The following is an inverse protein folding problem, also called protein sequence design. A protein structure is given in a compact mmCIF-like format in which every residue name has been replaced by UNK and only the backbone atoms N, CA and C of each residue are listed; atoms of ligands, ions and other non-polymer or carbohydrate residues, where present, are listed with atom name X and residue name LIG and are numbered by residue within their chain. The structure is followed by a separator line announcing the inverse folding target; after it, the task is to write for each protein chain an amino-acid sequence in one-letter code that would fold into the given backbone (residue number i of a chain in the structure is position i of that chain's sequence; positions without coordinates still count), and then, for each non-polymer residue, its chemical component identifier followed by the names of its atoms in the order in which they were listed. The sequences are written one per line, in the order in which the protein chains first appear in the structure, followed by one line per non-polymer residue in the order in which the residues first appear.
data_IF_960531160842
#
_entry.id   IF_960531160842
#
_cell.length_a   1.000
_cell.length_b   1.000
_cell.length_c   1.000
_cell.angle_alpha   90.00
_cell.angle_beta   90.00
_cell.angle_gamma   90.00
#
_symmetry.space_group_name_H-M   'P 1'
#
loop_
_entity.id
_entity.type
_entity.pdbx_description
1 polymer ?
#
# COMPACT_ATOMS: atom_id res chain seq x y z
N UNK A 1 21.26 24.61 -6.28
CA UNK A 1 20.60 23.79 -4.88
C UNK A 1 19.01 23.68 -5.10
N UNK A 2 18.57 22.37 -5.61
CA UNK A 2 17.30 21.83 -5.73
C UNK A 2 16.95 21.04 -4.58
N UNK A 3 16.49 21.73 -3.35
CA UNK A 3 16.16 20.76 -2.23
C UNK A 3 15.16 20.21 -2.48
N UNK A 4 15.48 18.66 -2.77
CA UNK A 4 14.68 17.44 -3.22
C UNK A 4 13.61 17.61 -2.47
N UNK A 5 12.41 16.77 -2.95
CA UNK A 5 10.79 17.28 -3.07
C UNK A 5 10.72 16.44 -1.33
N UNK A 6 11.34 16.02 -0.60
CA UNK A 6 11.40 15.98 0.82
C UNK A 6 11.11 14.78 1.13
N UNK A 7 10.68 13.38 0.26
CA UNK A 7 10.23 12.12 0.36
C UNK A 7 11.18 11.07 -0.19
N UNK A 8 12.03 10.58 0.32
CA UNK A 8 12.63 9.28 -0.52
C UNK A 8 11.73 8.59 -1.21
N UNK A 9 11.84 8.05 -2.60
CA UNK A 9 11.01 7.41 -3.07
C UNK A 9 10.83 5.84 -3.01
N UNK A 10 9.42 5.67 -2.72
CA UNK A 10 9.09 4.44 -2.33
C UNK A 10 9.86 3.80 -2.67
N UNK A 11 10.39 2.29 -2.14
CA UNK A 11 10.96 1.02 -2.68
C UNK A 11 9.91 0.24 -3.37
N UNK A 12 9.25 0.66 -4.57
CA UNK A 12 7.79 0.09 -4.95
C UNK A 12 8.32 -1.62 -5.48
N UNK A 13 9.45 -1.72 -5.65
CA UNK A 13 10.02 -3.24 -5.58
C UNK A 13 10.06 -4.39 -4.37
N UNK A 14 10.72 -3.79 -3.65
CA UNK A 14 10.51 -4.41 -1.85
C UNK A 14 9.51 -4.60 -1.38
N UNK A 15 7.80 -3.64 -2.21
CA UNK A 15 7.04 -3.18 -1.71
C UNK A 15 6.35 -4.72 -2.48
N UNK A 16 6.01 -4.51 -3.56
CA UNK A 16 5.36 -5.69 -4.29
C UNK A 16 6.25 -6.89 -4.18
N UNK A 17 7.27 -7.36 -4.03
CA UNK A 17 7.38 -8.46 -3.73
C UNK A 17 7.10 -9.21 -2.38
N UNK A 18 6.97 -8.23 -1.56
CA UNK A 18 6.40 -8.05 0.03
C UNK A 18 4.94 -9.03 -0.16
N UNK A 19 4.63 -7.56 -1.27
CA UNK A 19 2.66 -8.50 -1.84
C UNK A 19 2.79 -9.80 -2.52
N UNK A 20 3.81 -9.99 -3.34
CA UNK A 20 3.98 -11.39 -3.83
C UNK A 20 3.54 -12.72 -2.96
N UNK A 21 4.58 -12.16 -1.89
CA UNK A 21 4.86 -13.29 -0.96
C UNK A 21 3.31 -13.79 -0.15
N UNK A 22 2.71 -13.17 0.07
CA UNK A 22 1.09 -13.30 0.40
C UNK A 22 0.28 -13.61 -0.81
N UNK A 23 0.42 -12.90 -1.73
CA UNK A 23 -1.05 -13.24 -3.14
C UNK A 23 -0.72 -13.71 -4.17
N UNK A 24 0.72 -13.71 -4.11
CA UNK A 24 1.31 -13.89 -5.16
C UNK A 24 1.00 -15.03 -6.23
N UNK A 25 1.33 -15.26 -7.26
CA UNK A 25 1.21 -16.71 -8.17
C UNK A 25 1.89 -17.63 -7.25
N UNK A 26 1.40 -18.91 -7.26
CA UNK A 26 1.67 -19.95 -6.29
C UNK A 26 1.89 -19.64 -4.82
N UNK A 27 2.02 -19.04 -4.26
CA UNK A 27 2.11 -18.07 -2.88
C UNK A 27 1.00 -19.23 -1.95
N UNK A 28 1.85 -20.05 -0.90
CA UNK A 28 1.23 -20.92 -0.16
C UNK A 28 0.91 -20.01 1.12
N UNK A 29 0.00 -19.51 1.56
CA UNK A 29 -0.53 -19.29 2.62
C UNK A 29 0.33 -18.74 4.41
N UNK A 30 1.25 -17.63 4.34
CA UNK A 30 2.52 -18.47 5.59
C UNK A 30 1.11 -18.84 6.70
N UNK A 31 1.86 -19.19 8.03
CA UNK A 31 1.17 -19.63 9.27
C UNK A 31 2.28 -18.73 10.42
N UNK A 32 1.31 -19.12 11.61
CA UNK A 32 2.16 -18.70 12.67
C UNK A 32 2.98 -17.63 12.87
N UNK A 33 4.60 -17.29 13.05
CA UNK A 33 5.60 -16.44 13.19
C UNK A 33 6.01 -15.55 11.63
N UNK A 34 5.74 -16.83 10.59
CA UNK A 34 5.85 -16.26 9.54
C UNK A 34 4.41 -15.09 8.95
N UNK A 35 3.08 -15.48 9.15
CA UNK A 35 2.60 -14.86 9.22
C UNK A 35 2.06 -13.61 9.60
N UNK A 36 2.74 -13.55 11.06
CA UNK A 36 2.86 -12.00 12.00
C UNK A 36 3.87 -11.67 11.04
N UNK A 37 5.38 -11.90 11.10
CA UNK A 37 6.19 -10.97 10.37
C UNK A 37 5.71 -10.38 9.44
N UNK A 38 5.63 -11.43 8.48
CA UNK A 38 4.73 -10.92 6.72
C UNK A 38 3.45 -9.75 6.98
N UNK A 39 2.47 -10.01 7.96
CA UNK A 39 1.70 -8.90 8.46
C UNK A 39 2.27 -7.73 8.44
N UNK A 40 3.14 -7.66 9.80
CA UNK A 40 3.90 -6.50 10.03
C UNK A 40 4.69 -5.79 9.01
N UNK A 41 5.09 -6.55 8.05
CA UNK A 41 5.64 -5.92 7.11
C UNK A 41 5.12 -5.22 6.25
N UNK A 42 3.91 -6.06 6.16
CA UNK A 42 2.81 -5.32 5.00
C UNK A 42 2.08 -3.61 5.82
N UNK A 43 2.30 -3.78 7.09
CA UNK A 43 2.04 -2.71 7.77
C UNK A 43 2.46 -1.80 7.72
N UNK A 44 3.58 -1.88 7.96
CA UNK A 44 5.16 -0.75 8.04
C UNK A 44 4.95 -0.39 6.80
N UNK A 45 5.00 -0.97 5.55
CA UNK A 45 4.92 -0.75 4.27
C UNK A 45 3.89 0.11 3.54
N UNK A 46 2.69 -0.07 4.55
CA UNK A 46 1.25 0.87 4.07
C UNK A 46 1.19 1.90 4.67
N UNK A 47 2.09 2.17 5.86
CA UNK A 47 2.33 3.11 6.66
C UNK A 47 3.69 4.10 5.84
N UNK A 48 4.44 3.84 5.55
CA UNK A 48 5.18 4.83 4.64
C UNK A 48 4.86 4.59 3.21
N UNK A 49 4.30 4.19 2.73
CA UNK A 49 3.46 4.94 1.42
C UNK A 49 2.52 5.60 1.40
N UNK A 50 1.43 5.31 2.37
CA UNK A 50 0.22 6.36 2.30
C UNK A 50 0.89 7.82 2.19
N UNK A 51 1.94 8.74 3.38
CA UNK A 51 1.90 9.81 3.06
C UNK A 51 2.59 10.49 1.28
N UNK A 52 2.92 9.45 1.01
CA UNK A 52 3.59 9.69 -0.31
C UNK A 52 3.17 9.78 -1.67
N UNK A 53 1.55 8.90 -1.07
CA UNK A 53 -0.26 8.90 -2.22
C UNK A 53 -0.49 10.52 -1.80
N UNK A 54 -0.66 10.29 -0.76
CA UNK A 54 -1.67 11.37 -0.61
C UNK A 54 -0.84 12.87 -0.70
N UNK A 55 0.46 12.88 -0.54
CA UNK A 55 1.24 14.03 -0.84
C UNK A 55 0.97 14.45 -2.32
N UNK A 56 1.55 12.88 -3.72
CA UNK A 56 1.42 13.11 -4.88
C UNK A 56 0.00 13.20 -5.58
N UNK A 57 -0.66 12.78 -5.05
CA UNK A 57 -2.66 13.49 -5.39
C UNK A 57 -2.93 14.83 -4.96
N UNK A 58 -2.38 15.08 -3.51
CA UNK A 58 -3.14 16.58 -3.06
C UNK A 58 -2.35 17.50 -4.40
N UNK A 59 -1.09 17.45 -5.06
CA UNK A 59 -0.32 18.38 -5.92
C UNK A 59 -1.14 18.39 -7.28
N UNK A 60 -2.12 17.82 -7.55
CA UNK A 60 -3.46 17.83 -8.63
C UNK A 60 -4.57 18.69 -8.33
N UNK A 61 -5.31 19.15 -9.19
CA UNK A 61 -6.39 19.87 -9.13
C UNK A 61 -7.57 19.11 -8.64
N UNK A 62 -8.26 20.38 -8.33
CA UNK A 62 -9.65 19.03 -7.44
C UNK A 62 -10.62 18.60 -8.23
N UNK A 63 -10.92 18.04 -8.32
CA UNK A 63 -12.13 16.27 -9.13
C UNK A 63 -11.21 16.13 -10.51
N UNK A 64 -9.85 16.03 -10.17
CA UNK A 64 -8.97 15.66 -11.14
C UNK A 64 -9.06 13.71 -10.82
N UNK A 65 -9.21 12.87 -12.07
CA UNK A 65 -9.84 11.56 -11.04
C UNK A 65 -8.45 11.05 -10.53
N UNK A 66 -7.15 10.95 -11.18
CA UNK A 66 -5.94 10.65 -10.27
C UNK A 66 -5.96 11.21 -9.15
N UNK A 67 -6.73 12.06 -8.37
CA UNK A 67 -6.34 12.88 -7.29
C UNK A 67 -7.27 11.85 -6.35
N UNK A 68 -8.07 12.07 -6.66
CA UNK A 68 -9.43 11.28 -5.93
C UNK A 68 -9.12 9.89 -5.97
N UNK A 69 -8.39 9.23 -7.05
CA UNK A 69 -8.27 7.48 -6.76
C UNK A 69 -7.13 7.74 -5.67
N UNK A 70 -5.92 8.76 -5.67
CA UNK A 70 -5.14 8.29 -5.02
C UNK A 70 -5.81 8.77 -3.76
N UNK A 71 -6.86 9.68 -3.61
CA UNK A 71 -7.00 10.23 -1.85
C UNK A 71 -7.97 8.89 -1.78
N UNK A 72 -8.74 7.81 -2.00
CA UNK A 72 -9.49 7.17 -2.05
C UNK A 72 -8.75 5.97 -1.50
N UNK A 73 -7.29 5.51 -2.33
CA UNK A 73 -6.47 4.56 -1.84
C UNK A 73 -6.02 4.49 -0.32
N UNK A 74 -5.24 5.90 0.44
CA UNK A 74 -5.14 6.31 1.26
C UNK A 74 -6.33 6.21 1.95
N UNK A 75 -7.21 6.76 1.89
CA UNK A 75 -8.47 6.16 2.91
C UNK A 75 -8.92 5.17 3.20
N UNK A 76 -8.85 4.43 2.29
CA UNK A 76 -9.05 3.01 2.57
C UNK A 76 -8.05 2.18 3.06
N UNK A 77 -6.73 2.13 3.01
CA UNK A 77 -5.85 1.64 3.43
C UNK A 77 -5.46 2.05 4.68
N UNK A 78 -5.84 3.32 4.91
CA UNK A 78 -5.79 3.54 6.88
C UNK A 78 -7.27 2.82 7.68
N UNK A 79 -8.15 2.74 6.71
CA UNK A 79 -8.96 1.92 7.44
C UNK A 79 -8.91 0.47 7.46
N UNK A 80 -8.29 0.12 6.60
CA UNK A 80 -8.13 -1.59 6.81
C UNK A 80 -6.64 -1.60 8.15
N UNK A 81 -6.14 -0.47 8.14
CA UNK A 81 -4.77 -0.57 9.18
C UNK A 81 -5.20 -0.45 10.55
N UNK A 82 -6.67 0.42 11.06
CA UNK A 82 -7.27 0.41 12.01
C UNK A 82 -8.06 -0.71 11.91
N UNK A 83 -8.11 -1.47 11.34
CA UNK A 83 -9.67 -2.51 11.77
C UNK A 83 -9.16 -3.29 12.77
N UNK A 84 -10.10 -4.18 13.75
CA UNK A 84 -10.25 -5.05 14.37
C UNK A 84 -9.76 -6.14 13.74
N UNK A 85 -9.17 -6.73 14.44
CA UNK A 85 -8.95 -8.74 13.35
C UNK A 85 -9.75 -9.44 14.10
N UNK A 86 -10.79 -10.68 13.78
CA UNK A 86 -11.57 -11.42 14.47
C UNK A 86 -9.81 -12.24 14.99
N UNK A 87 -10.40 -12.80 16.41
CA UNK A 87 -9.46 -14.07 17.01
C UNK A 87 -8.93 -14.62 16.60
N UNK A 88 -8.17 -15.36 15.95
CA UNK A 88 -7.19 -16.54 15.33
C UNK A 88 -6.79 -16.79 14.21
N UNK A 89 -6.21 -17.84 13.44
CA UNK A 89 -5.40 -17.77 12.60
C UNK A 89 -6.16 -17.83 11.13
N UNK A 90 -7.47 -18.14 11.25
CA UNK A 90 -8.45 -17.98 10.09
C UNK A 90 -8.34 -15.81 9.73
N UNK A 91 -8.63 -15.40 10.81
CA UNK A 91 -9.02 -14.26 10.85
C UNK A 91 -7.47 -13.31 10.34
N UNK A 92 -6.52 -13.77 11.17
CA UNK A 92 -4.87 -12.84 10.63
C UNK A 92 -5.05 -13.15 9.74
N UNK A 93 -4.65 -14.25 8.48
CA UNK A 93 -4.45 -14.65 7.11
C UNK A 93 -5.14 -13.85 6.43
N UNK A 94 -6.80 -13.62 7.04
CA UNK A 94 -7.71 -12.95 5.94
C UNK A 94 -7.21 -11.42 6.37
N UNK A 95 -6.97 -10.85 7.23
CA UNK A 95 -6.34 -9.57 7.61
C UNK A 95 -5.18 -9.19 6.33
N UNK A 96 -4.43 -10.20 6.88
CA UNK A 96 -3.06 -10.18 5.96
C UNK A 96 -3.24 -9.99 4.62
N UNK A 97 -3.93 -11.02 3.79
CA UNK A 97 -4.63 -10.70 2.59
C UNK A 97 -5.07 -9.57 1.65
N UNK A 98 -5.80 -8.92 3.27
CA UNK A 98 -6.36 -7.54 2.73
C UNK A 98 -5.63 -6.41 2.56
N UNK A 99 -4.41 -6.29 3.76
CA UNK A 99 -3.09 -5.69 4.07
C UNK A 99 -2.41 -5.32 2.63
N UNK A 100 -2.07 -6.95 1.53
CA UNK A 100 -1.57 -7.24 0.84
C UNK A 100 -2.04 -6.70 -0.66
N UNK A 101 -3.57 -6.63 -0.79
CA UNK A 101 -4.37 -5.67 -1.63
C UNK A 101 -4.23 -4.33 -1.38
N UNK A 102 -4.38 -4.06 -0.41
CA UNK A 102 -4.36 -2.83 -0.08
C UNK A 102 -2.66 -1.94 -0.90
N UNK A 103 -1.84 -2.46 -0.18
CA UNK A 103 -0.36 -2.32 -0.40
C UNK A 103 0.14 -2.06 -1.93
N UNK A 104 -0.90 -3.25 -2.18
CA UNK A 104 -0.51 -3.12 -4.41
C UNK A 104 -1.24 -2.21 -4.73
N UNK A 105 -2.55 -1.80 -4.10
CA UNK A 105 -3.18 -0.97 -4.53
C UNK A 105 -2.56 0.68 -4.73
N UNK A 106 -2.49 0.83 -3.91
CA UNK A 106 -1.50 2.10 -3.40
C UNK A 106 0.06 2.21 -4.06
N UNK A 107 0.67 1.16 -4.10
CA UNK A 107 1.91 0.91 -5.56
C UNK A 107 1.65 1.43 -6.92
N UNK A 108 0.19 0.79 -7.40
CA UNK A 108 -0.35 0.95 -8.55
C UNK A 108 -0.81 3.02 -8.55
N UNK A 109 -1.01 3.45 -7.79
CA UNK A 109 -1.80 4.63 -8.01
C UNK A 109 -0.03 5.53 -7.24
N UNK A 110 0.30 5.25 -6.67
CA UNK A 110 1.54 5.99 -6.13
C UNK A 110 2.74 5.94 -7.94
N UNK A 111 2.56 4.91 -8.47
CA UNK A 111 2.85 4.52 -9.93
C UNK A 111 2.21 5.85 -11.21
N UNK A 112 1.29 5.36 -10.69
CA UNK A 112 0.14 6.39 -11.93
C UNK A 112 0.23 8.03 -11.62
N UNK A 113 0.14 8.28 -10.32
CA UNK A 113 0.58 9.85 -9.74
C UNK A 113 2.08 10.13 -9.87
N UNK A 114 2.77 9.97 -10.41
CA UNK A 114 4.56 9.76 -11.10
C UNK A 114 4.30 9.69 -12.12
N UNK A 115 3.37 9.05 -12.86
CA UNK A 115 3.67 8.90 -14.52
C UNK A 115 3.34 10.46 -15.25
N UNK A 116 4.23 10.80 -16.01
CA UNK A 116 3.33 11.95 -16.97
C UNK A 116 2.53 11.72 -17.58
N UNK A 117 1.22 12.51 -17.37
CA UNK A 117 -0.09 12.40 -18.31
C UNK A 117 0.74 12.17 -19.73
N UNK A 118 -0.28 11.26 -20.50
CA UNK A 118 0.43 10.62 -21.88
C UNK A 118 -0.51 11.73 -22.75
N UNK A 119 0.49 12.26 -23.54
CA UNK A 119 0.57 13.17 -24.62
C UNK A 119 -0.71 13.44 -25.82
#
# INVERSE_FOLDING_TARGET
MNVADGIPPADLATMRDTVRRMIGPGAQPPTGEDLDLLTSALRGHIELIIPMVDQAARKLPQYYPLRDGGLVAVWSARKKLSATVDPGPGGLAAHAVELAYALDFLCDRYESLRSPAPA
#
